data_IF_808001237791
#
_entry.id   IF_808001237791
#
_cell.length_a   1.000
_cell.length_b   1.000
_cell.length_c   1.000
_cell.angle_alpha   90.00
_cell.angle_beta   90.00
_cell.angle_gamma   90.00
#
_symmetry.space_group_name_H-M   'P 1'
#
loop_
_entity.id
_entity.type
_entity.pdbx_description
1 polymer ?
#
# COMPACT_ATOMS: atom_id res chain seq x y z
N UNK A 1 10.09 -19.29 -15.11
CA UNK A 1 9.00 -19.36 -15.89
C UNK A 1 9.35 -19.71 -17.46
N UNK A 2 10.23 -20.27 -17.56
CA UNK A 2 10.17 -20.84 -19.10
C UNK A 2 9.37 -22.08 -19.22
N UNK A 3 9.62 -23.26 -17.73
CA UNK A 3 8.71 -24.26 -17.88
C UNK A 3 7.36 -24.17 -17.46
N UNK A 4 6.93 -22.83 -17.09
CA UNK A 4 5.86 -22.53 -16.58
C UNK A 4 4.50 -22.96 -18.06
N UNK A 5 5.32 -21.49 -18.79
CA UNK A 5 5.40 -21.26 -19.91
C UNK A 5 5.22 -22.01 -20.99
N UNK A 6 5.87 -23.29 -21.05
CA UNK A 6 6.14 -24.08 -22.32
C UNK A 6 5.20 -25.12 -21.43
N UNK A 7 4.44 -25.62 -20.07
CA UNK A 7 3.56 -26.36 -19.90
C UNK A 7 2.22 -25.44 -20.01
N UNK A 8 2.56 -24.36 -19.89
CA UNK A 8 0.58 -23.86 -20.22
C UNK A 8 0.48 -23.80 -21.56
N UNK A 9 1.68 -24.04 -22.74
CA UNK A 9 1.65 -23.52 -24.36
C UNK A 9 0.83 -25.12 -24.81
N UNK A 10 1.16 -26.43 -23.64
CA UNK A 10 0.65 -27.65 -24.19
C UNK A 10 -0.87 -27.78 -23.55
N UNK A 11 -1.38 -26.94 -23.00
CA UNK A 11 -2.94 -27.46 -22.35
C UNK A 11 -3.70 -26.81 -23.69
N UNK A 12 -4.53 -27.92 -23.82
CA UNK A 12 -5.19 -27.98 -25.43
C UNK A 12 -6.82 -27.33 -24.64
N UNK A 13 -7.59 -26.19 -25.51
CA UNK A 13 -8.99 -25.82 -25.35
C UNK A 13 -8.64 -24.60 -24.21
N UNK A 14 -7.59 -24.48 -24.07
CA UNK A 14 -7.13 -22.85 -22.93
C UNK A 14 -8.04 -21.70 -23.66
N UNK A 15 -9.05 -21.01 -22.49
CA UNK A 15 -9.88 -19.93 -23.22
C UNK A 15 -8.39 -19.02 -23.33
N UNK A 16 -8.42 -18.14 -24.73
CA UNK A 16 -7.41 -17.15 -24.93
C UNK A 16 -7.10 -16.05 -23.95
N UNK A 17 -8.31 -15.78 -23.20
CA UNK A 17 -8.44 -14.32 -21.94
C UNK A 17 -7.69 -14.96 -20.98
N UNK A 18 -7.63 -16.07 -20.40
CA UNK A 18 -7.08 -16.83 -19.71
C UNK A 18 -5.79 -17.43 -19.65
N UNK A 19 -5.58 -17.87 -20.89
CA UNK A 19 -4.14 -17.70 -21.02
C UNK A 19 -3.64 -16.59 -21.20
N UNK A 20 -4.20 -15.43 -21.73
CA UNK A 20 -3.20 -13.90 -22.13
C UNK A 20 -2.91 -13.43 -20.69
N UNK A 21 -4.04 -13.66 -19.36
CA UNK A 21 -3.70 -13.19 -18.42
C UNK A 21 -2.83 -13.58 -17.38
N UNK A 22 -2.96 -15.01 -17.70
CA UNK A 22 -1.76 -16.02 -17.22
C UNK A 22 0.03 -15.09 -17.05
N UNK A 23 -0.06 -15.60 -18.81
CA UNK A 23 1.14 -15.39 -19.32
C UNK A 23 1.73 -13.98 -18.86
N UNK A 24 0.72 -12.95 -18.81
CA UNK A 24 0.76 -11.15 -18.41
C UNK A 24 1.68 -11.68 -16.80
N UNK A 25 0.86 -12.09 -16.22
CA UNK A 25 1.26 -12.46 -14.55
C UNK A 25 2.71 -13.29 -14.56
N UNK A 26 3.32 -13.66 -15.19
CA UNK A 26 4.81 -14.28 -15.24
C UNK A 26 5.65 -13.25 -16.18
N UNK A 27 5.42 -12.88 -17.13
CA UNK A 27 6.37 -11.48 -17.79
C UNK A 27 5.93 -10.57 -17.53
N UNK A 28 4.80 -10.03 -17.74
CA UNK A 28 5.04 -8.25 -17.42
C UNK A 28 4.57 -8.25 -16.04
N UNK A 29 4.41 -9.01 -15.40
CA UNK A 29 4.75 -8.83 -13.65
C UNK A 29 5.80 -8.89 -13.17
N UNK A 30 5.92 -10.30 -12.66
CA UNK A 30 7.01 -11.13 -12.10
C UNK A 30 8.23 -10.72 -12.53
N UNK A 31 8.66 -10.72 -14.55
CA UNK A 31 9.75 -10.39 -14.98
C UNK A 31 10.01 -8.59 -14.80
N UNK A 32 9.36 -8.48 -15.05
CA UNK A 32 8.89 -6.59 -14.65
C UNK A 32 9.56 -6.10 -13.46
N UNK A 33 8.63 -6.86 -12.11
CA UNK A 33 9.21 -6.36 -10.88
C UNK A 33 11.30 -6.80 -10.72
N UNK A 34 11.43 -8.35 -11.24
CA UNK A 34 12.87 -8.90 -11.08
C UNK A 34 13.31 -7.77 -12.11
N UNK A 35 13.33 -7.12 -13.09
CA UNK A 35 14.00 -5.95 -13.90
C UNK A 35 14.10 -4.62 -12.99
N UNK A 36 13.03 -4.04 -12.53
CA UNK A 36 13.42 -2.90 -12.05
C UNK A 36 14.28 -3.16 -10.55
N UNK A 37 14.14 -4.48 -10.02
CA UNK A 37 14.97 -4.64 -8.85
C UNK A 37 16.17 -4.71 -9.07
N UNK A 38 16.56 -4.88 -10.38
CA UNK A 38 18.26 -5.19 -11.09
C UNK A 38 18.41 -3.74 -11.53
N UNK A 39 17.95 -2.88 -12.07
CA UNK A 39 18.59 -1.86 -12.43
C UNK A 39 18.09 -0.77 -11.30
N UNK A 40 17.15 -0.50 -10.67
CA UNK A 40 16.52 0.51 -9.74
C UNK A 40 16.68 -0.21 -8.68
N UNK A 41 17.09 -0.94 -7.97
CA UNK A 41 16.71 -1.77 -6.55
C UNK A 41 17.96 -1.21 -5.69
N UNK A 42 18.87 -0.40 -5.60
CA UNK A 42 19.89 -0.01 -4.85
C UNK A 42 18.91 1.60 -4.77
N UNK A 43 18.47 2.39 -5.59
CA UNK A 43 18.03 3.33 -5.59
C UNK A 43 16.81 3.92 -4.51
N UNK A 44 15.71 2.59 -4.77
CA UNK A 44 14.65 2.46 -4.32
C UNK A 44 15.13 2.02 -3.05
N UNK A 45 15.96 1.24 -2.23
CA UNK A 45 16.26 0.87 -1.09
C UNK A 45 16.44 2.35 0.08
N UNK A 46 16.94 3.64 -0.77
CA UNK A 46 17.40 4.49 -0.33
C UNK A 46 16.83 5.78 -0.29
N UNK A 47 15.54 5.29 -1.00
CA UNK A 47 15.16 6.83 -0.99
C UNK A 47 13.41 6.77 -0.26
N UNK A 48 12.87 8.06 0.10
CA UNK A 48 12.17 8.40 1.26
C UNK A 48 11.52 9.70 0.34
N UNK A 49 10.71 9.57 -0.55
CA UNK A 49 10.23 10.82 -1.25
C UNK A 49 9.49 11.42 -0.48
N UNK A 50 8.54 11.15 0.26
CA UNK A 50 7.67 11.85 1.28
C UNK A 50 8.57 12.63 2.47
N UNK A 51 9.73 11.93 2.88
CA UNK A 51 10.57 12.19 4.03
C UNK A 51 9.92 11.57 5.61
N UNK A 52 9.05 10.31 5.22
CA UNK A 52 8.74 9.45 6.74
C UNK A 52 9.59 8.93 7.15
N UNK A 53 9.58 9.32 8.78
CA UNK A 53 10.36 9.12 9.71
C UNK A 53 9.59 8.57 11.29
N UNK A 54 8.51 7.76 10.81
CA UNK A 54 7.93 7.24 12.13
C UNK A 54 8.07 5.89 12.39
N UNK A 55 8.31 4.99 13.36
CA UNK A 55 8.32 4.12 13.43
C UNK A 55 7.31 3.34 13.97
N UNK A 56 7.52 1.56 13.38
CA UNK A 56 5.97 1.11 14.56
C UNK A 56 6.24 0.71 15.43
N UNK A 57 4.99 0.71 16.39
CA UNK A 57 4.95 0.41 17.66
C UNK A 57 4.12 -1.50 17.57
N UNK A 58 3.96 -1.93 18.66
CA UNK A 58 3.82 -3.49 18.98
C UNK A 58 2.57 -3.49 18.32
N UNK A 59 1.70 -2.34 18.16
CA UNK A 59 -0.04 -3.07 18.01
C UNK A 59 0.53 -3.16 15.96
N UNK A 60 1.24 -2.92 15.57
CA UNK A 60 1.64 -3.58 13.73
C UNK A 60 1.96 -4.76 13.88
N UNK A 61 2.21 -5.64 15.19
CA UNK A 61 3.27 -6.72 14.96
C UNK A 61 1.42 -7.34 15.75
N UNK A 62 0.75 -7.16 16.41
CA UNK A 62 -0.32 -8.39 16.88
C UNK A 62 -1.69 -7.77 16.30
N UNK A 63 -1.89 -6.92 15.35
CA UNK A 63 -3.46 -6.58 15.08
C UNK A 63 -3.70 -5.94 16.05
N UNK A 64 -3.74 -4.89 16.31
CA UNK A 64 -4.57 -4.34 17.88
C UNK A 64 -4.17 -2.68 17.67
N UNK A 65 -4.64 -2.53 16.24
CA UNK A 65 -4.29 -0.89 15.99
C UNK A 65 -5.75 -0.15 16.26
N UNK A 66 -6.90 -0.97 16.20
CA UNK A 66 -8.22 -0.33 15.95
C UNK A 66 -8.89 -0.37 14.62
N UNK A 67 -8.35 -0.35 13.97
CA UNK A 67 -8.79 -0.29 12.24
C UNK A 67 -9.16 -1.85 11.52
N UNK A 68 -10.23 -1.97 12.03
CA UNK A 68 -11.08 -3.30 11.83
C UNK A 68 -10.20 -4.07 10.65
N UNK A 69 -10.10 -3.08 9.59
CA UNK A 69 -9.41 -3.86 7.98
C UNK A 69 -7.81 -4.39 8.49
N UNK A 70 -7.50 -3.75 9.26
CA UNK A 70 -5.77 -3.49 9.32
C UNK A 70 -5.91 -4.54 10.25
N UNK A 71 -6.22 -4.68 11.01
CA UNK A 71 -5.95 -5.80 12.31
C UNK A 71 -6.59 -7.01 11.55
N UNK A 72 -7.75 -7.52 11.32
CA UNK A 72 -8.13 -8.69 10.16
C UNK A 72 -6.83 -9.19 9.11
N UNK A 73 -6.31 -8.41 8.68
CA UNK A 73 -5.35 -8.69 7.86
C UNK A 73 -3.78 -9.14 8.17
N UNK A 74 -3.43 -8.28 9.48
CA UNK A 74 -2.49 -8.64 10.20
C UNK A 74 -2.26 -9.68 11.25
N UNK A 75 -3.53 -10.07 11.45
CA UNK A 75 -3.86 -11.23 12.00
C UNK A 75 -3.90 -12.71 11.39
N UNK A 76 -4.45 -12.83 10.31
CA UNK A 76 -4.25 -13.13 9.12
C UNK A 76 -3.21 -13.60 8.79
N UNK A 77 -2.36 -12.29 8.63
CA UNK A 77 -0.37 -12.81 8.14
C UNK A 77 -0.20 -13.40 9.42
N UNK A 78 0.34 -13.04 10.53
CA UNK A 78 0.35 -13.66 11.79
C UNK A 78 0.22 -15.21 11.53
N UNK A 79 -0.92 -15.95 11.33
CA UNK A 79 -1.33 -16.92 11.58
C UNK A 79 -1.09 -17.66 9.68
N UNK A 80 -1.12 -17.23 9.18
CA UNK A 80 -1.21 -17.88 7.69
C UNK A 80 0.38 -17.55 6.72
N UNK A 81 1.41 -16.48 7.11
CA UNK A 81 2.37 -15.92 6.98
C UNK A 81 2.12 -15.51 5.44
N UNK A 82 0.81 -15.48 5.11
CA UNK A 82 0.43 -14.57 3.94
C UNK A 82 -0.58 -13.73 3.79
N UNK A 83 -0.99 -12.83 2.79
CA UNK A 83 -2.02 -12.09 2.83
C UNK A 83 -2.47 -11.93 1.15
N UNK A 84 -3.49 -11.80 0.58
CA UNK A 84 -3.85 -11.31 -1.14
C UNK A 84 -2.92 -10.03 -1.32
N UNK A 85 -2.48 -9.88 -2.42
CA UNK A 85 -1.59 -8.92 -2.66
C UNK A 85 -2.68 -7.14 -2.59
N UNK A 86 -4.07 -7.26 -2.89
CA UNK A 86 -5.10 -5.92 -2.63
C UNK A 86 -5.11 -5.86 -1.12
N UNK A 87 -4.81 -6.84 -0.03
CA UNK A 87 -5.06 -6.50 1.22
C UNK A 87 -3.35 -6.12 1.72
N UNK A 88 -2.34 -6.26 1.21
CA UNK A 88 -1.22 -6.30 1.41
C UNK A 88 -1.13 -4.52 1.14
N UNK A 89 -1.31 -4.39 -0.21
CA UNK A 89 -1.35 -2.84 -0.68
C UNK A 89 -2.06 -1.90 -0.37
N UNK A 90 -3.28 -2.29 -0.47
CA UNK A 90 -4.57 -1.25 -0.31
C UNK A 90 -5.20 -1.15 1.04
N UNK A 91 -4.70 -1.99 2.30
CA UNK A 91 -4.71 -1.55 3.48
C UNK A 91 -3.55 -1.45 4.83
N UNK A 92 -2.84 -2.44 4.30
CA UNK A 92 -1.22 -2.48 5.33
C UNK A 92 -0.65 -1.62 4.42
N UNK A 93 0.07 -1.66 3.50
CA UNK A 93 0.81 -0.48 2.57
C UNK A 93 0.33 1.22 3.34
N UNK A 94 -1.04 0.59 2.46
CA UNK A 94 -1.61 2.41 2.06
C UNK A 94 -1.95 3.06 4.01
N UNK A 95 -1.82 1.98 4.84
CA UNK A 95 -1.85 2.96 6.27
C UNK A 95 -0.42 3.21 6.76
N UNK A 96 -0.23 2.15 6.63
CA UNK A 96 1.80 2.47 6.87
C UNK A 96 2.29 3.84 5.73
N UNK A 97 2.19 3.95 5.32
CA UNK A 97 2.57 4.94 3.86
C UNK A 97 1.64 6.54 4.95
N UNK A 98 0.16 6.38 4.90
CA UNK A 98 -0.90 7.03 5.42
C UNK A 98 -0.63 7.60 7.29
N UNK A 99 0.33 6.89 7.21
CA UNK A 99 0.66 7.25 8.94
C UNK A 99 2.46 7.62 9.11
N UNK A 100 2.95 7.66 7.74
CA UNK A 100 4.24 8.32 7.94
C UNK A 100 5.60 7.45 8.52
N UNK A 101 5.12 6.04 8.17
CA UNK A 101 6.08 4.75 8.66
C UNK A 101 7.31 5.46 7.97
N UNK A 102 8.77 5.23 8.09
CA UNK A 102 9.98 5.26 7.75
C UNK A 102 9.88 3.58 6.38
N UNK A 103 10.26 4.25 5.34
CA UNK A 103 10.35 3.12 4.11
C UNK A 103 11.27 1.61 4.75
N UNK A 104 11.95 1.76 5.17
CA UNK A 104 13.00 0.81 5.64
C UNK A 104 12.66 -0.21 6.66
N UNK A 105 11.21 0.40 7.71
CA UNK A 105 10.96 0.01 8.79
C UNK A 105 9.16 -1.02 8.45
N UNK A 106 8.74 -0.40 6.89
CA UNK A 106 7.85 -0.62 6.48
C UNK A 106 8.30 -2.07 5.79
N UNK A 107 9.18 -2.03 4.96
CA UNK A 107 10.35 -2.99 4.05
C UNK A 107 10.34 -3.78 5.27
N UNK A 108 10.85 -3.85 6.26
CA UNK A 108 11.55 -5.30 7.34
C UNK A 108 10.30 -6.02 7.75
N UNK A 109 9.30 -5.17 8.24
CA UNK A 109 8.16 -5.53 8.37
C UNK A 109 7.60 -6.77 7.61
N UNK A 110 7.56 -6.33 6.14
CA UNK A 110 7.13 -7.24 5.38
C UNK A 110 7.83 -8.18 4.93
N UNK A 111 9.16 -8.06 4.92
CA UNK A 111 10.62 -9.28 5.07
C UNK A 111 9.87 -9.74 6.17
N UNK A 112 9.59 -9.37 7.46
CA UNK A 112 9.83 -10.64 8.80
C UNK A 112 7.77 -11.59 8.52
N UNK A 113 7.50 -10.88 7.74
CA UNK A 113 5.96 -11.35 8.15
C UNK A 113 5.26 -12.24 7.01
N UNK A 114 5.80 -12.26 5.91
CA UNK A 114 5.69 -12.88 4.63
C UNK A 114 6.42 -14.19 4.57
N UNK A 115 5.63 -15.55 4.33
CA UNK A 115 6.68 -16.48 3.93
C UNK A 115 7.57 -16.49 2.51
N UNK A 116 6.32 -15.93 1.30
CA UNK A 116 6.99 -15.19 -0.01
C UNK A 116 7.95 -14.31 -0.08
N UNK A 117 8.47 -13.45 1.06
CA UNK A 117 8.79 -12.46 0.96
C UNK A 117 10.15 -13.09 0.18
N UNK A 118 10.97 -11.76 -0.47
CA UNK A 118 12.65 -12.08 -1.42
C UNK A 118 12.51 -10.83 -1.77
N UNK A 119 14.18 -10.60 -1.31
CA UNK A 119 14.05 -8.62 -1.70
C UNK A 119 14.13 -8.48 -3.10
N UNK A 120 14.35 -9.21 -4.26
CA UNK A 120 13.74 -8.72 -5.54
C UNK A 120 12.60 -8.24 -5.95
N UNK A 121 11.52 -9.17 -4.89
CA UNK A 121 9.83 -9.12 -4.74
C UNK A 121 9.48 -7.88 -3.86
N UNK A 122 9.96 -8.34 -2.75
CA UNK A 122 9.55 -7.11 -1.94
C UNK A 122 10.24 -5.57 -2.07
N UNK A 123 11.02 -5.53 -2.79
CA UNK A 123 12.07 -3.68 -2.94
C UNK A 123 11.15 -3.26 -3.87
N UNK A 124 10.63 -3.52 -4.69
CA UNK A 124 9.29 -2.73 -5.66
C UNK A 124 8.15 -2.40 -5.29
N UNK A 125 7.96 -4.07 -4.47
CA UNK A 125 6.26 -3.76 -4.51
C UNK A 125 6.69 -2.45 -2.86
N UNK A 126 7.26 -2.75 -2.00
CA UNK A 126 7.15 -1.82 -1.10
C UNK A 126 7.43 -0.70 -1.41
N UNK A 127 8.58 -0.25 -2.00
CA UNK A 127 8.96 1.44 -1.98
C UNK A 127 8.73 1.67 -3.17
N UNK A 128 8.11 1.04 -4.38
CA UNK A 128 7.20 2.22 -5.26
C UNK A 128 5.73 1.63 -5.33
N UNK A 129 5.70 0.58 -5.17
CA UNK A 129 4.11 0.44 -5.19
C UNK A 129 3.55 0.75 -4.08
N UNK A 130 3.58 0.46 -2.84
CA UNK A 130 3.07 0.38 -1.64
C UNK A 130 3.84 2.01 -1.18
N UNK A 131 4.07 2.68 -1.04
CA UNK A 131 4.92 3.13 -0.60
C UNK A 131 4.84 4.90 -1.25
N UNK A 132 5.42 4.46 -2.33
CA UNK A 132 5.59 5.47 -3.59
C UNK A 132 6.70 6.44 -3.11
N UNK A 133 7.51 5.72 -2.44
CA UNK A 133 8.84 6.03 -1.59
C UNK A 133 10.32 6.51 -2.56
N UNK A 134 10.17 6.03 -3.87
CA UNK A 134 10.94 6.29 -5.14
C UNK A 134 10.37 7.58 -5.74
N UNK A 135 9.07 7.84 -5.36
CA UNK A 135 9.25 9.32 -6.00
C UNK A 135 8.28 8.84 -7.39
N UNK A 136 8.10 7.75 -7.80
CA UNK A 136 7.74 7.25 -8.88
C UNK A 136 8.50 6.77 -10.12
N UNK A 137 9.48 5.64 -9.97
CA UNK A 137 10.59 5.65 -11.25
C UNK A 137 9.37 4.06 -11.98
N UNK A 138 8.65 3.39 -10.87
CA UNK A 138 7.86 2.36 -11.68
C UNK A 138 6.04 3.06 -11.39
N UNK A 139 5.77 3.57 -10.39
CA UNK A 139 4.43 3.78 -10.20
C UNK A 139 4.23 5.66 -10.66
N UNK A 140 3.12 5.41 -11.44
CA UNK A 140 2.69 7.10 -11.52
C UNK A 140 2.39 7.67 -10.85
N UNK A 141 1.64 7.19 -9.66
CA UNK A 141 0.84 7.89 -8.59
C UNK A 141 1.53 7.22 -7.21
N UNK A 142 1.13 7.50 -6.03
CA UNK A 142 1.10 6.65 -4.85
C UNK A 142 -0.73 5.91 -5.01
N UNK A 143 -0.72 4.65 -4.66
CA UNK A 143 -1.89 4.14 -4.14
C UNK A 143 -2.57 4.44 -3.10
N UNK A 144 -2.81 5.39 -2.26
CA UNK A 144 -3.83 6.03 -1.55
C UNK A 144 -5.11 5.45 -1.62
N UNK A 145 -5.85 5.17 -0.85
CA UNK A 145 -7.05 5.24 -0.23
C UNK A 145 -7.84 5.65 1.26
N UNK A 146 -8.95 6.21 1.22
CA UNK A 146 -9.60 6.30 2.79
C UNK A 146 -10.79 5.03 2.90
N UNK A 147 -11.26 5.00 3.35
CA UNK A 147 -12.36 3.64 3.74
C UNK A 147 -13.35 3.61 2.89
N UNK A 148 -13.83 3.95 2.16
CA UNK A 148 -15.05 4.15 0.57
C UNK A 148 -14.43 3.23 -0.35
N UNK A 149 -12.96 3.11 -0.34
CA UNK A 149 -12.66 2.03 -1.23
C UNK A 149 -12.88 0.48 -0.74
N UNK A 150 -12.14 0.65 0.44
CA UNK A 150 -12.24 -0.81 1.53
C UNK A 150 -13.57 -1.29 1.84
N UNK A 151 -14.67 -0.47 2.10
CA UNK A 151 -16.09 -0.66 1.96
C UNK A 151 -16.51 -1.40 0.95
N UNK A 152 -16.34 -0.83 -0.56
CA UNK A 152 -16.54 -1.00 -2.34
C UNK A 152 -15.90 -2.18 -2.36
N UNK A 153 -14.65 -2.53 -1.98
CA UNK A 153 -13.64 -3.50 -2.55
C UNK A 153 -13.52 -5.12 -1.85
N UNK A 154 -13.92 -4.83 -0.74
CA UNK A 154 -13.99 -5.81 0.68
C UNK A 154 -15.54 -5.63 1.22
N UNK A 155 -15.59 -7.00 2.24
CA UNK A 155 -16.41 -7.37 3.07
C UNK A 155 -16.72 -6.67 4.37
N UNK A 156 -15.87 -5.39 4.60
CA UNK A 156 -16.35 -5.14 5.98
C UNK A 156 -17.29 -3.33 5.82
N UNK A 157 -17.83 -3.67 6.87
CA UNK A 157 -19.25 -3.07 7.43
C UNK A 157 -18.43 -1.79 7.73
N UNK A 158 -19.04 -1.16 7.58
CA UNK A 158 -19.11 0.45 8.21
C UNK A 158 -18.71 0.48 9.87
N UNK A 159 -17.58 1.42 10.33
CA UNK A 159 -17.59 1.57 11.56
C UNK A 159 -16.58 2.65 12.35
N UNK A 160 -16.30 2.65 13.58
CA UNK A 160 -15.23 3.88 13.80
C UNK A 160 -13.86 3.74 13.56
N UNK A 161 -13.43 2.69 12.43
CA UNK A 161 -12.45 2.74 11.77
C UNK A 161 -12.43 4.00 10.59
N UNK A 162 -13.39 4.44 10.30
CA UNK A 162 -13.98 4.68 8.88
C UNK A 162 -13.59 6.16 9.12
N UNK A 163 -13.22 6.86 10.30
CA UNK A 163 -13.31 8.26 10.48
C UNK A 163 -11.62 8.03 10.24
N UNK A 164 -11.20 7.35 11.28
CA UNK A 164 -9.82 7.23 11.05
C UNK A 164 -9.61 7.16 10.20
N UNK A 165 -9.55 6.15 9.34
CA UNK A 165 -8.84 5.79 7.83
C UNK A 165 -9.09 7.21 7.14
N UNK A 166 -10.41 7.64 6.94
CA UNK A 166 -10.45 8.67 6.40
C UNK A 166 -9.50 10.13 6.74
N UNK A 167 -9.71 10.27 8.11
CA UNK A 167 -8.72 11.24 8.78
C UNK A 167 -6.89 11.23 8.14
N UNK A 168 -6.47 9.88 8.74
CA UNK A 168 -5.25 9.41 7.63
C UNK A 168 -5.28 9.83 6.71
N UNK A 169 -6.00 9.40 4.83
CA UNK A 169 -6.21 9.31 4.17
C UNK A 169 -5.91 11.58 3.65
N UNK A 170 -7.04 11.90 4.07
CA UNK A 170 -7.30 13.76 4.27
C UNK A 170 -6.22 14.29 4.78
N UNK A 171 -5.57 13.78 5.87
CA UNK A 171 -4.48 13.96 6.26
C UNK A 171 -3.04 14.15 5.98
N UNK A 172 -3.15 13.09 5.02
CA UNK A 172 -1.93 13.01 3.75
C UNK A 172 -1.79 13.59 3.01
N UNK A 173 -2.71 14.00 2.36
CA UNK A 173 -3.42 14.88 1.05
C UNK A 173 -3.04 16.42 1.55
N UNK A 174 -3.56 16.61 2.78
CA UNK A 174 -2.89 17.78 3.01
C UNK A 174 -1.77 18.63 3.26
N UNK A 175 -0.85 17.25 4.07
CA UNK A 175 0.62 17.49 4.09
C UNK A 175 0.97 17.85 2.75
N UNK A 176 0.92 16.97 2.01
CA UNK A 176 1.96 16.78 0.82
C UNK A 176 1.10 17.48 -0.76
N UNK A 177 -0.28 18.57 0.05
CA UNK A 177 -1.00 19.21 -0.87
C UNK A 177 0.25 19.83 -2.79
N UNK A 178 1.21 20.02 -2.38
CA UNK A 178 2.08 20.92 -3.19
C UNK A 178 2.11 19.59 -4.30
N UNK A 179 2.91 18.13 -3.99
CA UNK A 179 2.33 17.21 -4.44
C UNK A 179 1.53 16.97 -5.40
N UNK A 180 0.33 16.56 -4.82
CA UNK A 180 -1.08 16.32 -4.97
C UNK A 180 -1.68 17.37 -5.96
N UNK A 181 -1.23 18.07 -5.81
CA UNK A 181 -1.81 19.57 -6.93
C UNK A 181 -1.51 19.66 -8.25
N UNK A 182 0.27 19.26 -8.21
CA UNK A 182 0.96 19.50 -9.47
C UNK A 182 0.76 17.97 -10.38
N UNK A 183 0.26 17.03 -10.02
CA UNK A 183 0.22 15.49 -10.48
C UNK A 183 -1.51 16.04 -10.96
N UNK A 184 -1.73 15.86 -12.19
CA UNK A 184 -3.05 16.05 -13.04
C UNK A 184 -3.94 14.55 -12.75
N UNK A 185 -3.58 13.66 -12.04
CA UNK A 185 -4.35 12.05 -12.07
C UNK A 185 -4.57 12.12 -10.41
N UNK A 186 -4.26 13.01 -9.16
CA UNK A 186 -4.48 13.73 -8.06
C UNK A 186 -4.98 14.82 -7.57
N UNK A 187 -5.15 16.39 -8.92
CA UNK A 187 -5.45 17.51 -8.18
C UNK A 187 -6.71 17.67 -7.75
N UNK A 188 -7.55 16.94 -8.63
CA UNK A 188 -9.04 16.18 -7.95
C UNK A 188 -8.91 16.57 -6.60
N UNK A 189 -8.55 15.54 -5.79
CA UNK A 189 -7.97 15.23 -4.32
C UNK A 189 -7.90 16.50 -3.58
N UNK A 190 -6.99 17.77 -3.87
CA UNK A 190 -6.65 18.46 -3.33
C UNK A 190 -8.10 19.73 -2.92
N UNK A 191 -8.77 19.79 -4.55
CA UNK A 191 -10.07 20.66 -4.66
C UNK A 191 -11.30 19.92 -3.79
N UNK A 192 -11.68 19.16 -3.63
CA UNK A 192 -12.38 18.21 -2.86
C UNK A 192 -12.06 18.63 -1.14
N UNK A 193 -10.10 18.51 -0.69
CA UNK A 193 -10.20 19.06 0.52
C UNK A 193 -10.37 20.61 0.65
N UNK A 194 -10.63 21.16 -0.30
CA UNK A 194 -10.50 22.59 0.06
C UNK A 194 -11.79 23.33 0.08
N UNK A 195 -12.99 22.46 -0.94
CA UNK A 195 -14.04 22.17 -0.29
C UNK A 195 -14.98 21.77 0.64
N UNK A 196 -14.17 20.83 1.18
CA UNK A 196 -14.45 20.33 3.10
C UNK A 196 -14.95 21.60 3.96
N UNK A 197 -15.99 21.49 4.55
CA UNK A 197 -16.14 22.28 6.12
C UNK A 197 -15.11 21.92 6.72
N UNK A 198 -14.62 23.43 7.58
CA UNK A 198 -13.70 23.13 8.66
C UNK A 198 -13.59 22.55 9.71
N UNK A 199 -14.64 22.34 9.96
CA UNK A 199 -15.40 21.39 11.09
C UNK A 199 -14.83 20.04 11.11
N UNK A 200 -15.21 19.84 10.24
CA UNK A 200 -15.16 18.32 9.14
C UNK A 200 -13.53 17.55 8.73
N UNK A 201 -12.90 18.70 8.88
CA UNK A 201 -11.63 18.76 8.84
C UNK A 201 -10.70 18.52 9.99
N UNK A 202 -11.08 19.11 11.27
CA UNK A 202 -10.62 19.18 12.42
C UNK A 202 -10.86 17.95 12.93
N UNK A 203 -12.46 17.54 12.85
CA UNK A 203 -12.55 16.39 13.57
C UNK A 203 -12.15 15.27 12.43
N UNK A 204 -11.61 15.04 11.62
CA UNK A 204 -11.31 13.75 10.54
C UNK A 204 -9.43 14.15 11.00
N UNK A 205 -8.58 14.97 11.01
CA UNK A 205 -7.38 15.21 11.87
C UNK A 205 -7.52 14.62 13.27
N UNK A 206 -8.08 15.28 13.87
CA UNK A 206 -8.12 14.75 15.20
C UNK A 206 -8.06 13.16 15.29
N UNK A 207 -8.45 12.33 14.98
CA UNK A 207 -8.92 10.95 14.83
C UNK A 207 -7.43 10.72 14.14
N UNK A 208 -6.97 11.25 12.75
CA UNK A 208 -5.74 10.97 12.63
C UNK A 208 -4.15 10.93 12.97
N UNK A 209 -4.52 12.24 14.14
CA UNK A 209 -3.63 12.35 14.88
C UNK A 209 -3.16 11.86 15.80
N UNK A 210 -4.45 11.44 16.94
CA UNK A 210 -4.61 10.39 18.02
C UNK A 210 -4.20 9.32 17.49
N UNK A 211 -4.38 8.42 16.38
CA UNK A 211 -3.82 7.10 15.76
C UNK A 211 -2.46 7.28 15.75
N UNK A 212 -2.13 8.11 14.90
CA UNK A 212 -0.80 8.72 14.51
C UNK A 212 0.42 8.40 15.76
N UNK A 213 -0.03 8.96 17.35
CA UNK A 213 0.36 9.52 18.73
C UNK A 213 0.54 7.85 19.40
N UNK A 214 -0.59 7.15 19.31
CA UNK A 214 -1.49 5.96 19.64
C UNK A 214 -0.15 4.57 19.02
N UNK A 215 0.03 4.92 17.75
CA UNK A 215 0.59 3.47 17.13
C UNK A 215 1.57 4.04 16.24
N UNK A 216 2.56 4.68 16.25
CA UNK A 216 3.70 5.28 16.18
C UNK A 216 4.97 6.05 16.85
N UNK A 217 6.07 5.82 16.76
CA UNK A 217 7.11 6.82 17.35
C UNK A 217 8.28 7.56 16.61
#
# INVERSE_FOLDING_TARGET
PDDIISKIRKIKNININSYEGYIRQIIGWREFMRGIYHTDGKEMQNSNFFGHNRKMRASWYNGTTGIDPLDYTIKNTIKHSYAHHIERLMIQANIMNLCEIHPKNVYKWFMEMYVDSSDWVMTPNVYSMGLYADGGIMATKPYICGSNYILKMMDFKKGDWCMTLDGLYWRFINKHKKFFKSNPRLSMMTIMLEKMKTSRKEELFFHADKFIKEHTG
#
